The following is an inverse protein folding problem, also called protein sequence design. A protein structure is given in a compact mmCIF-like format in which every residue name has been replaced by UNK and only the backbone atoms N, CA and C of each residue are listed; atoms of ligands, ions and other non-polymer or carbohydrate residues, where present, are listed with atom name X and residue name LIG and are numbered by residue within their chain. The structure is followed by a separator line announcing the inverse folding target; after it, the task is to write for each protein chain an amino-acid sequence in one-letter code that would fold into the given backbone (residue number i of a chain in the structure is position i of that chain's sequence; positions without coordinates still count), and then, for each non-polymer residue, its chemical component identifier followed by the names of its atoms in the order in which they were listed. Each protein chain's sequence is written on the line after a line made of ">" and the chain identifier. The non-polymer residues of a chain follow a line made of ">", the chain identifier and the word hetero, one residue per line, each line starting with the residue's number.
data_IF_516766509287
#
_entry.id   IF_516766509287
#
_cell.length_a   1.000
_cell.length_b   1.000
_cell.length_c   1.000
_cell.angle_alpha   90.00
_cell.angle_beta   90.00
_cell.angle_gamma   90.00
#
_symmetry.space_group_name_H-M   'P 1'
#
loop_
_entity.id
_entity.type
_entity.pdbx_description
1 polymer ?
#
# COMPACT_ATOMS: atom_id res chain seq x y z
N UNK A 1 4.57 -3.69 -23.50
CA UNK A 1 4.72 -2.04 -22.93
C UNK A 1 3.78 -0.91 -24.06
N UNK A 2 2.90 -1.24 -24.67
CA UNK A 2 2.13 -0.97 -25.76
C UNK A 2 0.54 -0.70 -25.30
N UNK A 3 0.38 -1.14 -24.40
CA UNK A 3 -1.34 -1.69 -24.02
C UNK A 3 -1.91 -0.67 -23.24
N UNK A 4 -0.98 -0.02 -22.19
CA UNK A 4 -1.10 0.62 -21.22
C UNK A 4 -1.52 2.31 -21.70
N UNK A 5 -1.25 2.67 -23.31
CA UNK A 5 -0.85 4.05 -23.59
C UNK A 5 -2.48 4.47 -24.44
N UNK A 6 -3.10 3.04 -24.67
CA UNK A 6 -4.34 2.90 -25.65
C UNK A 6 -5.33 2.89 -24.53
N UNK A 7 -5.67 3.28 -23.19
CA UNK A 7 -7.00 3.66 -22.38
C UNK A 7 -6.55 4.46 -21.99
N UNK A 8 -7.97 5.52 -22.50
CA UNK A 8 -8.16 7.52 -22.56
C UNK A 8 -8.91 7.54 -21.23
N UNK A 9 -9.21 6.26 -20.47
CA UNK A 9 -9.99 6.33 -19.31
C UNK A 9 -10.33 5.06 -18.45
N UNK A 10 -10.33 4.92 -17.12
CA UNK A 10 -10.29 4.02 -16.33
C UNK A 10 -12.19 3.87 -16.21
N UNK A 11 -12.43 2.77 -16.13
CA UNK A 11 -13.50 1.82 -16.18
C UNK A 11 -14.27 2.52 -14.79
N UNK A 12 -15.89 2.58 -14.87
CA UNK A 12 -16.61 3.20 -13.70
C UNK A 12 -16.13 2.38 -12.59
N UNK A 13 -15.88 1.34 -12.74
CA UNK A 13 -15.27 0.37 -11.37
C UNK A 13 -13.98 0.69 -11.18
N UNK A 14 -13.16 0.64 -11.63
CA UNK A 14 -11.71 0.59 -11.61
C UNK A 14 -11.85 1.83 -11.06
N UNK A 15 -12.67 2.91 -11.67
CA UNK A 15 -12.46 4.24 -10.99
C UNK A 15 -12.99 4.58 -9.70
N UNK A 16 -14.05 3.56 -8.74
CA UNK A 16 -14.28 3.23 -7.76
C UNK A 16 -13.21 2.70 -6.77
N UNK A 17 -12.59 1.46 -7.15
CA UNK A 17 -11.16 1.00 -6.74
C UNK A 17 -10.26 1.77 -6.07
N UNK A 18 -9.96 2.41 -7.50
CA UNK A 18 -8.84 3.40 -7.68
C UNK A 18 -9.14 4.65 -6.17
N UNK A 19 -10.34 4.95 -6.19
CA UNK A 19 -11.11 6.47 -5.49
C UNK A 19 -10.61 5.58 -3.97
N UNK A 20 -11.25 4.36 -3.84
CA UNK A 20 -11.24 3.70 -2.89
C UNK A 20 -9.42 3.68 -1.89
N UNK A 21 -8.64 3.13 -2.96
CA UNK A 21 -7.26 2.87 -2.42
C UNK A 21 -6.62 4.11 -1.93
N UNK A 22 -6.90 5.61 -3.13
CA UNK A 22 -6.35 6.65 -2.65
C UNK A 22 -7.18 7.19 -1.04
N UNK A 23 -8.32 6.78 -0.71
CA UNK A 23 -8.90 7.46 0.46
C UNK A 23 -8.32 6.48 1.92
N UNK A 24 -8.41 4.93 1.23
CA UNK A 24 -7.40 4.12 2.29
C UNK A 24 -6.05 4.84 2.51
N UNK A 25 -5.00 4.81 2.12
CA UNK A 25 -3.77 5.20 1.94
C UNK A 25 -3.40 7.14 2.12
N UNK A 26 -4.56 7.63 2.04
CA UNK A 26 -4.45 8.90 3.07
C UNK A 26 -4.83 9.39 4.27
N UNK A 27 -5.83 8.89 4.33
CA UNK A 27 -6.25 8.00 5.94
C UNK A 27 -4.94 7.50 6.54
N UNK A 28 -4.65 6.43 6.54
CA UNK A 28 -3.54 5.52 6.58
C UNK A 28 -1.90 6.28 7.01
N UNK A 29 -1.87 7.30 6.43
CA UNK A 29 -0.82 7.96 5.89
C UNK A 29 -0.72 9.05 7.52
N UNK A 30 -1.65 9.63 7.92
CA UNK A 30 -2.03 10.04 9.36
C UNK A 30 -1.64 9.42 10.55
N UNK A 31 -1.39 7.66 10.26
CA UNK A 31 -0.92 6.80 11.61
C UNK A 31 0.85 6.96 11.09
N UNK A 32 1.39 7.10 12.24
CA UNK A 32 2.45 7.73 12.66
C UNK A 32 3.32 6.66 11.56
N UNK A 33 3.56 6.55 10.64
CA UNK A 33 4.57 5.17 10.17
C UNK A 33 5.41 5.84 9.20
N UNK A 34 6.53 5.25 9.11
CA UNK A 34 8.16 5.48 8.23
C UNK A 34 7.96 7.14 7.41
N UNK A 35 7.42 7.01 6.51
CA UNK A 35 7.03 8.21 5.29
C UNK A 35 6.28 9.18 6.08
N UNK A 36 5.74 8.98 6.86
CA UNK A 36 5.20 10.51 7.33
C UNK A 36 5.93 11.15 8.35
N UNK A 37 6.19 10.06 9.30
CA UNK A 37 7.44 11.41 10.25
C UNK A 37 8.30 11.44 9.40
N UNK A 38 9.38 11.18 8.49
CA UNK A 38 10.25 11.29 7.66
C UNK A 38 9.68 12.91 7.27
N UNK A 39 8.21 12.69 6.31
CA UNK A 39 7.77 14.19 5.76
C UNK A 39 8.01 15.19 6.98
N UNK A 40 7.11 14.98 7.95
CA UNK A 40 7.08 15.88 9.49
C UNK A 40 8.87 16.60 9.63
N UNK A 41 9.26 15.42 10.09
CA UNK A 41 10.69 16.27 10.85
C UNK A 41 11.71 16.46 9.43
N UNK A 42 11.57 16.11 8.64
CA UNK A 42 12.40 17.29 7.11
C UNK A 42 11.65 18.27 6.79
N UNK A 43 10.66 18.58 7.31
CA UNK A 43 9.23 20.06 6.95
C UNK A 43 10.03 20.59 7.82
N UNK A 44 10.07 19.99 9.16
CA UNK A 44 10.43 20.48 10.44
C UNK A 44 11.80 21.62 10.27
N UNK A 45 12.74 20.30 9.86
CA UNK A 45 13.93 20.89 9.90
C UNK A 45 14.38 21.48 8.62
N UNK A 46 13.59 21.82 7.67
CA UNK A 46 14.14 22.48 6.45
C UNK A 46 13.34 23.83 5.79
N UNK A 47 11.94 24.03 6.39
CA UNK A 47 10.97 24.63 6.17
C UNK A 47 10.50 24.27 4.54
N UNK A 48 10.87 23.48 3.75
CA UNK A 48 11.16 23.11 2.62
C UNK A 48 9.91 22.12 2.51
N UNK A 49 8.87 21.82 2.16
CA UNK A 49 7.91 21.05 1.45
C UNK A 49 8.37 19.95 0.06
N UNK A 50 9.20 20.75 -0.63
CA UNK A 50 9.60 19.50 -1.48
C UNK A 50 10.37 18.57 -1.12
N UNK A 51 11.86 19.31 -0.15
CA UNK A 51 12.92 18.40 0.61
C UNK A 51 11.67 17.11 1.67
N UNK A 52 10.46 17.67 2.19
CA UNK A 52 9.88 16.64 2.77
C UNK A 52 8.83 15.54 2.10
N UNK A 53 8.73 16.06 1.08
CA UNK A 53 7.85 15.09 0.02
C UNK A 53 8.86 13.76 -0.59
N UNK A 54 10.21 14.64 -0.39
CA UNK A 54 11.08 13.69 -1.50
C UNK A 54 11.61 12.57 -0.32
N UNK A 55 11.92 13.03 0.99
CA UNK A 55 12.62 12.43 1.91
C UNK A 55 11.33 11.45 2.37
N UNK A 56 10.06 11.56 2.42
CA UNK A 56 8.79 10.59 2.91
C UNK A 56 9.26 9.42 1.42
N UNK A 57 9.53 9.81 0.38
CA UNK A 57 9.30 9.10 -1.10
C UNK A 57 10.66 8.32 -0.68
N UNK A 58 12.08 8.83 -0.79
CA UNK A 58 13.05 7.85 -0.44
C UNK A 58 13.19 7.13 0.77
N UNK A 59 12.17 7.30 1.70
CA UNK A 59 12.14 5.88 2.94
C UNK A 59 10.76 4.42 2.28
N UNK A 60 10.51 4.74 0.82
CA UNK A 60 9.52 3.43 0.04
C UNK A 60 11.14 2.24 -0.51
N UNK A 61 10.80 1.27 -0.13
CA UNK A 61 11.68 0.10 -0.80
C UNK A 61 11.49 -1.13 0.08
N UNK A 62 12.72 -1.71 -0.13
CA UNK A 62 12.54 -3.23 0.55
C UNK A 62 12.18 -3.89 1.90
N UNK A 63 12.53 -2.82 2.77
CA UNK A 63 12.25 -2.96 4.00
C UNK A 63 11.01 -2.00 4.23
N UNK A 64 10.38 -0.83 3.94
CA UNK A 64 9.06 -0.11 3.91
C UNK A 64 8.86 -0.03 2.80
N UNK A 65 7.00 -0.32 2.38
CA UNK A 65 6.59 -0.89 1.11
C UNK A 65 7.25 -1.47 -0.05
N UNK A 66 7.19 -3.08 0.35
CA UNK A 66 7.69 -3.70 -0.90
C UNK A 66 7.13 -3.98 -1.89
N UNK A 67 6.83 -2.36 -2.60
CA UNK A 67 5.67 -2.72 -3.58
C UNK A 67 5.92 -3.73 -4.70
N UNK A 68 6.92 -3.46 -5.24
CA UNK A 68 7.20 -4.84 -6.31
C UNK A 68 7.23 -5.89 -6.07
N UNK A 69 7.93 -5.97 -4.86
CA UNK A 69 8.02 -7.43 -4.46
C UNK A 69 6.52 -7.80 -4.20
N UNK A 70 6.04 -6.68 -3.83
CA UNK A 70 4.39 -7.58 -3.63
C UNK A 70 3.87 -7.54 -4.67
N UNK A 71 3.88 -6.82 -5.44
CA UNK A 71 2.87 -7.04 -6.95
C UNK A 71 3.62 -8.44 -7.67
N UNK A 72 5.23 -8.61 -7.65
CA UNK A 72 5.43 -9.77 -8.32
C UNK A 72 5.08 -11.07 -7.33
N UNK A 73 5.07 -11.14 -6.25
CA UNK A 73 4.44 -12.12 -5.55
C UNK A 73 2.81 -12.62 -5.76
N UNK A 74 2.13 -11.81 -6.02
CA UNK A 74 0.44 -11.21 -6.45
C UNK A 74 0.20 -12.01 -7.65
N UNK A 75 1.50 -11.34 -8.59
CA UNK A 75 1.18 -11.92 -10.12
C UNK A 75 1.55 -13.45 -10.58
N UNK A 76 2.09 -13.83 -9.55
CA UNK A 76 1.73 -15.22 -9.32
C UNK A 76 0.37 -15.79 -9.62
N UNK A 77 -0.25 -16.90 -10.27
CA UNK A 77 -1.10 -17.72 -10.24
C UNK A 77 -1.71 -18.02 -9.58
N UNK A 78 -1.28 -19.00 -8.25
CA UNK A 78 -1.32 -19.19 -7.02
C UNK A 78 -0.04 -19.06 -5.82
N UNK A 79 -0.20 -17.66 -5.47
CA UNK A 79 0.97 -17.34 -4.25
C UNK A 79 0.83 -17.84 -3.02
N UNK A 80 -0.11 -18.38 -2.57
CA UNK A 80 -0.46 -19.50 -1.35
C UNK A 80 0.12 -20.31 -1.29
N UNK A 81 0.96 -21.10 -2.83
CA UNK A 81 1.70 -22.56 -2.46
C UNK A 81 2.85 -21.80 -1.70
N UNK A 82 3.47 -20.43 -1.99
CA UNK A 82 4.86 -20.03 -1.53
C UNK A 82 4.96 -20.11 -0.50
N UNK A 83 3.90 -20.08 0.65
CA UNK A 83 3.71 -18.96 1.89
C UNK A 83 4.48 -20.18 3.01
N UNK A 84 3.93 -21.48 2.55
CA UNK A 84 5.04 -22.59 3.75
C UNK A 84 6.31 -22.43 3.51
N UNK A 85 6.61 -22.32 2.15
CA UNK A 85 8.11 -22.68 1.73
C UNK A 85 8.97 -21.19 2.30
N UNK A 86 8.38 -19.81 2.48
CA UNK A 86 8.90 -18.86 2.57
C UNK A 86 8.91 -18.74 4.16
N UNK A 87 7.50 -19.19 5.35
CA UNK A 87 7.84 -19.14 6.26
C UNK A 87 8.92 -20.27 6.98
N UNK A 88 9.60 -21.35 6.33
CA UNK A 88 10.34 -22.47 6.34
C UNK A 88 11.64 -21.60 6.08
N UNK A 89 11.98 -20.66 5.89
CA UNK A 89 13.21 -19.92 5.26
C UNK A 89 13.15 -18.65 6.38
N UNK A 90 12.28 -18.87 7.46
CA UNK A 90 12.40 -17.34 7.51
C UNK A 90 11.81 -16.09 7.20
N UNK A 91 11.85 -15.99 5.66
CA UNK A 91 11.09 -15.23 5.37
C UNK A 91 9.85 -14.42 5.39
N UNK A 92 9.62 -13.04 4.87
CA UNK A 92 8.47 -12.35 5.26
C UNK A 92 7.98 -12.86 3.77
N UNK A 93 6.63 -12.17 3.71
CA UNK A 93 5.69 -12.70 3.03
C UNK A 93 5.41 -11.30 2.40
N UNK A 94 5.93 -10.95 1.10
CA UNK A 94 5.70 -9.45 1.20
C UNK A 94 4.26 -9.06 0.72
N UNK A 95 3.81 -7.96 1.91
CA UNK A 95 2.51 -7.56 1.67
C UNK A 95 1.28 -7.73 2.54
N UNK A 96 2.11 -8.67 3.94
CA UNK A 96 1.42 -9.17 4.53
C UNK A 96 1.93 -8.90 5.66
N UNK A 97 1.59 -8.55 6.88
CA UNK A 97 1.96 -7.25 8.35
C UNK A 97 2.25 -6.60 8.47
N UNK A 98 2.32 -5.91 9.65
CA UNK A 98 2.63 -4.47 9.59
C UNK A 98 2.60 -4.13 10.75
N UNK A 99 2.73 -2.68 11.57
CA UNK A 99 3.08 -2.25 12.60
C UNK A 99 1.84 -2.31 14.05
N UNK A 100 0.97 -1.58 13.13
CA UNK A 100 -0.28 -1.63 13.10
C UNK A 100 -1.47 -2.25 13.74
N UNK A 101 -1.18 -3.05 13.01
CA UNK A 101 -2.77 -4.08 13.86
C UNK A 101 -2.17 -5.53 12.94
N UNK A 102 -1.94 -6.16 14.53
CA UNK A 102 -1.55 -7.55 14.20
C UNK A 102 -2.51 -8.89 14.37
N UNK A 103 -3.56 -8.92 14.96
CA UNK A 103 -4.36 -9.36 15.18
C UNK A 103 -6.24 -9.79 14.46
N UNK A 104 -6.08 -8.43 13.19
CA UNK A 104 -7.46 -8.46 13.02
C UNK A 104 -7.24 -7.60 11.58
N UNK A 105 -7.76 -7.74 10.43
CA UNK A 105 -7.73 -7.03 9.19
C UNK A 105 -8.14 -5.51 10.03
N UNK A 106 -7.12 -4.58 9.01
CA UNK A 106 -7.34 -3.12 9.08
C UNK A 106 -8.45 -2.70 8.71
N UNK A 107 -9.20 -1.74 9.03
CA UNK A 107 -10.71 -1.26 8.40
C UNK A 107 -10.46 -0.56 7.53
N UNK A 108 -9.11 0.28 7.19
CA UNK A 108 -9.44 1.66 6.53
C UNK A 108 -9.08 0.95 5.59
N UNK A 109 -9.17 -0.66 4.75
CA UNK A 109 -9.05 -1.35 3.77
C UNK A 109 -10.53 -2.27 3.55
N UNK A 110 -11.12 -1.85 4.25
CA UNK A 110 -12.59 -2.50 3.72
C UNK A 110 -12.75 -2.58 3.06
N UNK A 111 -13.39 -0.54 2.16
CA UNK A 111 -13.94 -0.74 1.30
C UNK A 111 -13.16 -1.76 -0.24
N UNK A 112 -11.91 -1.22 -0.41
CA UNK A 112 -10.97 -1.99 -1.05
C UNK A 112 -10.88 -3.21 -1.26
N UNK A 113 -11.21 -4.18 0.00
CA UNK A 113 -11.22 -5.60 0.02
C UNK A 113 -12.90 -5.80 0.01
N UNK A 114 -13.74 -5.28 -0.36
CA UNK A 114 -15.13 -5.54 -0.65
C UNK A 114 -15.26 -5.49 -2.00
N UNK A 115 -14.81 -4.09 -2.66
CA UNK A 115 -14.84 -3.95 -4.06
C UNK A 115 -13.99 -5.13 -4.84
N UNK A 116 -12.91 -5.78 -4.56
CA UNK A 116 -12.06 -6.75 -5.19
C UNK A 116 -12.72 -7.93 -4.96
N UNK A 117 -13.53 -8.10 -3.52
CA UNK A 117 -14.89 -9.35 -3.64
C UNK A 117 -15.69 -9.58 -4.82
N UNK A 118 -16.06 -8.39 -4.67
CA UNK A 118 -17.51 -8.48 -5.62
C UNK A 118 -17.17 -8.08 -6.95
N UNK A 119 -16.12 -7.35 -7.55
CA UNK A 119 -16.28 -7.25 -8.75
C UNK A 119 -14.70 -7.99 -9.13
N UNK A 120 -13.63 -7.97 -9.03
CA UNK A 120 -12.55 -8.89 -9.31
C UNK A 120 -11.64 -9.82 -8.69
N UNK A 121 -12.94 -11.28 -8.39
CA UNK A 121 -12.62 -11.89 -7.04
C UNK A 121 -11.63 -13.29 -7.56
N UNK A 122 -10.71 -12.88 -8.75
CA UNK A 122 -9.98 -13.79 -8.75
C UNK A 122 -8.82 -12.98 -8.07
N UNK A 123 -8.28 -11.90 -8.01
CA UNK A 123 -7.64 -10.87 -7.27
C UNK A 123 -7.62 -11.30 -5.82
N UNK A 124 -9.12 -10.58 -5.54
CA UNK A 124 -9.66 -11.19 -4.28
C UNK A 124 -9.08 -12.11 -3.44
N UNK A 125 -9.32 -13.61 -4.56
CA UNK A 125 -8.95 -14.96 -3.72
C UNK A 125 -7.33 -15.01 -3.74
N UNK A 126 -5.96 -14.48 -4.58
CA UNK A 126 -4.85 -14.54 -3.94
C UNK A 126 -4.59 -14.05 -2.92
N UNK A 127 -5.33 -12.85 -2.29
CA UNK A 127 -5.07 -12.29 -1.35
C UNK A 127 -5.79 -12.71 0.02
N UNK A 128 -7.20 -13.41 -0.01
CA UNK A 128 -7.46 -14.04 0.60
C UNK A 128 -6.89 -15.10 1.50
N UNK A 129 -6.44 -16.16 -0.10
CA UNK A 129 -6.15 -17.59 0.16
C UNK A 129 -4.61 -17.14 0.81
N UNK A 130 -3.80 -16.29 0.67
CA UNK A 130 -2.31 -16.30 1.36
C UNK A 130 -2.52 -16.03 2.65
N UNK A 131 -3.59 -15.17 2.94
CA UNK A 131 -4.10 -14.64 4.56
C UNK A 131 -4.16 -16.12 5.19
N UNK A 132 -5.56 -16.81 4.18
CA UNK A 132 -6.17 -18.04 5.22
C UNK A 132 -4.29 -19.37 5.55
N UNK A 133 -3.80 -19.12 4.25
CA UNK A 133 -2.47 -19.85 4.45
C UNK A 133 -1.42 -19.34 5.75
N UNK A 134 -1.53 -18.55 5.81
CA UNK A 134 -0.81 -17.61 6.88
C UNK A 134 -1.19 -18.19 8.28
N UNK A 135 -2.47 -18.20 8.35
CA UNK A 135 -2.84 -18.20 9.88
C UNK A 135 -3.30 -19.96 9.82
N UNK A 136 -3.24 -20.55 8.49
CA UNK A 136 -2.93 -22.18 9.03
C UNK A 136 -1.79 -22.54 9.65
N UNK A 137 -0.77 -21.60 9.01
CA UNK A 137 0.59 -21.78 9.56
C UNK A 137 0.91 -20.90 11.12
N UNK A 138 0.00 -20.96 11.71
CA UNK A 138 0.30 -19.85 13.39
C UNK A 138 0.70 -18.49 12.98
N UNK A 139 0.28 -17.60 11.65
CA UNK A 139 1.18 -16.77 11.31
C UNK A 139 -0.33 -15.68 10.95
N UNK A 140 -0.96 -15.36 12.55
CA UNK A 140 -1.88 -14.06 12.18
C UNK A 140 -1.59 -12.53 11.56
N UNK A 141 -1.45 -13.31 10.43
CA UNK A 141 -1.08 -11.66 9.55
C UNK A 141 -2.12 -11.19 8.56
N UNK A 142 -2.37 -9.95 8.49
CA UNK A 142 -3.37 -9.69 7.53
C UNK A 142 -2.55 -8.61 6.10
N UNK A 143 -3.25 -8.59 5.04
CA UNK A 143 -2.80 -7.75 4.21
C UNK A 143 -2.50 -6.09 4.52
N UNK A 144 -1.13 -5.50 4.39
CA UNK A 144 -1.07 -4.48 4.56
C UNK A 144 -1.25 -3.61 3.06
N UNK A 145 -0.99 -1.77 3.45
CA UNK A 145 -1.31 -1.30 2.22
C UNK A 145 -0.59 -1.58 0.99
N UNK A 146 0.60 -2.28 1.03
CA UNK A 146 1.27 -3.06 0.04
C UNK A 146 0.79 -4.09 -0.92
N UNK A 147 -0.02 -4.46 0.23
CA UNK A 147 -0.76 -5.57 -0.88
C UNK A 147 -2.00 -4.98 -1.61
N UNK A 148 -2.72 -4.58 -0.86
CA UNK A 148 -4.15 -3.41 -1.70
C UNK A 148 -3.48 -2.78 -3.17
N UNK A 149 -2.14 -2.14 -2.57
CA UNK A 149 -1.65 -1.24 -3.79
C UNK A 149 -1.42 -2.14 -5.36
N UNK A 150 -1.02 -2.98 -4.69
CA UNK A 150 -0.09 -4.61 -5.62
C UNK A 150 -1.37 -5.05 -6.32
N UNK A 151 -2.39 -5.20 -5.65
CA UNK A 151 -3.68 -6.13 -6.28
C UNK A 151 -4.37 -4.77 -7.14
N UNK A 152 -4.84 -3.62 -6.94
CA UNK A 152 -5.15 -2.77 -7.73
C UNK A 152 -4.47 -2.63 -9.07
N UNK A 153 -2.82 -2.28 -8.74
CA UNK A 153 -2.40 -1.90 -9.94
C UNK A 153 -2.44 -3.62 -10.68
N UNK A 154 -2.75 -4.87 -10.24
CA UNK A 154 -2.84 -5.78 -11.40
C UNK A 154 -4.17 -5.89 -11.94
N UNK A 155 -5.62 -5.06 -10.93
CA UNK A 155 -6.51 -5.02 -11.93
C UNK A 155 -6.69 -4.21 -12.70
N UNK A 156 -5.83 -3.07 -12.53
CA UNK A 156 -5.19 -1.74 -13.59
C UNK A 156 -4.82 -2.30 -14.84
N UNK A 157 -4.02 -3.45 -14.44
CA UNK A 157 -2.99 -3.78 -15.62
C UNK A 157 -1.74 -3.16 -16.01
N UNK A 158 -1.37 -2.44 -14.52
CA UNK A 158 -0.22 -1.41 -14.69
C UNK A 158 0.93 -2.17 -14.30
N UNK A 159 2.20 -1.62 -15.44
CA UNK A 159 3.47 -2.32 -15.05
C UNK A 159 3.86 -1.94 -13.86
N UNK A 160 4.50 -3.22 -13.25
CA UNK A 160 5.28 -3.39 -12.05
C UNK A 160 6.24 -2.25 -11.32
N UNK A 161 6.89 -1.03 -12.17
CA UNK A 161 7.17 0.21 -12.49
C UNK A 161 6.58 1.10 -11.63
N UNK A 162 5.16 1.09 -12.46
CA UNK A 162 4.10 2.10 -11.99
C UNK A 162 3.78 2.14 -10.40
N UNK A 163 4.02 0.53 -9.59
CA UNK A 163 3.18 0.47 -8.23
C UNK A 163 3.65 1.25 -7.44
N UNK A 164 4.60 1.61 -7.46
CA UNK A 164 5.10 2.74 -6.77
C UNK A 164 4.40 4.11 -6.80
N UNK A 165 4.38 4.55 -7.94
CA UNK A 165 3.35 5.63 -8.76
C UNK A 165 2.01 5.89 -7.87
N UNK A 166 1.12 4.42 -7.67
CA UNK A 166 0.06 4.21 -7.23
C UNK A 166 0.45 4.86 -5.75
N UNK A 167 1.31 4.45 -4.78
CA UNK A 167 1.51 4.44 -3.81
C UNK A 167 1.78 5.96 -3.20
N UNK A 168 2.96 6.31 -4.05
CA UNK A 168 3.00 7.82 -3.77
C UNK A 168 2.19 8.62 -3.69
N UNK A 169 1.18 8.83 -5.11
CA UNK A 169 -0.21 9.66 -5.27
C UNK A 169 -0.81 9.52 -4.52
N UNK A 170 -0.92 8.93 -3.81
CA UNK A 170 -2.49 8.41 -3.02
C UNK A 170 -1.88 9.24 -1.77
N UNK A 171 -0.89 9.63 -1.31
CA UNK A 171 0.08 9.93 0.04
C UNK A 171 0.43 11.24 -0.17
N UNK A 172 0.66 11.64 -1.44
CA UNK A 172 1.11 13.18 -1.96
C UNK A 172 0.35 14.30 -0.62
N UNK A 173 -0.93 14.18 -0.82
CA UNK A 173 -1.84 15.38 -0.18
C UNK A 173 -1.74 15.16 1.03
N UNK A 174 -1.57 13.53 1.64
CA UNK A 174 -1.62 13.52 3.40
C UNK A 174 -0.07 13.78 3.90
N UNK A 175 0.94 13.76 3.01
CA UNK A 175 2.18 14.00 3.65
C UNK A 175 2.59 15.33 3.70
N UNK A 176 2.22 15.96 2.20
CA UNK A 176 2.23 17.38 2.51
C UNK A 176 1.02 18.16 4.00
N UNK A 177 -0.24 17.55 4.01
CA UNK A 177 -0.89 18.26 5.48
C UNK A 177 -0.09 17.84 6.35
N UNK A 178 0.58 16.83 6.90
CA UNK A 178 1.36 16.25 7.82
C UNK A 178 2.73 16.98 8.22
N UNK A 179 3.43 17.54 6.86
CA UNK A 179 4.50 18.46 6.88
C UNK A 179 3.82 19.70 7.50
N UNK A 180 2.72 20.13 6.78
CA UNK A 180 2.68 21.72 7.45
C UNK A 180 1.31 21.96 8.26
N UNK A 181 1.02 20.75 9.25
CA UNK A 181 0.38 20.70 10.23
C UNK A 181 1.48 21.29 11.70
N UNK A 182 3.08 20.83 11.51
CA UNK A 182 3.83 20.76 12.74
C UNK A 182 3.97 22.14 13.10
N UNK A 183 4.05 23.37 11.48
CA UNK A 183 4.29 24.93 11.85
C UNK A 183 2.83 25.25 12.73
N UNK A 184 1.83 25.16 12.52
CA UNK A 184 0.63 25.40 13.47
C UNK A 184 0.87 24.75 14.86
N UNK A 185 1.18 23.99 15.20
CA UNK A 185 1.40 23.45 16.68
C UNK A 185 2.69 24.73 17.28
N UNK A 186 3.95 24.93 16.69
CA UNK A 186 4.82 25.78 17.26
C UNK A 186 4.69 27.38 16.85
N UNK A 187 3.49 27.74 16.19
CA UNK A 187 3.25 29.13 16.21
C UNK A 187 2.50 30.07 17.45
N UNK A 188 2.21 29.31 18.34
CA UNK A 188 1.77 29.77 19.60
C UNK A 188 2.56 29.56 20.79
N UNK A 189 3.54 30.35 20.65
CA UNK A 189 4.65 30.56 21.78
C UNK A 189 4.89 32.26 21.63
#
# INVERSE_FOLDING_TARGET
>A
MEVWWKRECLRVDETKLFSALHRAHHQSAFRANVSSVVAAQTFEASGDLSKAIAAAILTLGRKHAPLEQTYQFLSMEEPWREVPGMLKRGAKVPGWGGTFQRDKPDPLWQEVDDLLADIWPATYIKISSVTTTLIEHGKTLYPNPSAYTAAVALVLELPKELVSYLFIGARLAAWSMIAQKQLTQEGVG
#
